data_IF_705731872292
#
_entry.id   IF_705731872292
#
_cell.length_a   1.000
_cell.length_b   1.000
_cell.length_c   1.000
_cell.angle_alpha   90.00
_cell.angle_beta   90.00
_cell.angle_gamma   90.00
#
_symmetry.space_group_name_H-M   'P 1'
#
loop_
_entity.id
_entity.type
_entity.pdbx_description
1 polymer ?
#
# COMPACT_ATOMS: atom_id res chain seq x y z
N UNK A 1 -4.25 -1.96 6.95
CA UNK A 1 -3.91 -3.26 7.22
C UNK A 1 -4.32 -3.60 8.78
N UNK A 2 -4.41 -4.52 9.09
CA UNK A 2 -4.70 -5.35 10.43
C UNK A 2 -4.00 -4.57 11.56
N UNK A 3 -2.85 -4.30 11.72
CA UNK A 3 -2.15 -3.49 12.83
C UNK A 3 -2.77 -1.90 12.78
N UNK A 4 -2.95 -1.01 11.60
CA UNK A 4 -3.85 0.13 11.67
C UNK A 4 -4.95 0.06 12.31
N UNK A 5 -5.84 -1.30 11.77
CA UNK A 5 -7.21 -1.90 12.57
C UNK A 5 -7.07 -1.85 14.08
N UNK A 6 -6.76 -2.67 14.52
CA UNK A 6 -6.12 -3.29 15.85
C UNK A 6 -5.72 -1.59 16.70
N UNK A 7 -4.81 -1.29 16.34
CA UNK A 7 -4.79 0.15 17.28
C UNK A 7 -5.50 1.40 17.34
N UNK A 8 -6.25 1.15 15.97
CA UNK A 8 -7.26 2.57 16.23
C UNK A 8 -8.35 1.61 17.01
N UNK A 9 -8.97 0.71 17.03
CA UNK A 9 -9.74 -0.19 17.77
C UNK A 9 -9.40 0.25 19.37
N UNK A 10 -8.36 0.19 19.60
CA UNK A 10 -7.87 0.10 21.28
C UNK A 10 -7.77 1.67 21.17
N UNK A 11 -7.15 2.68 20.70
CA UNK A 11 -7.24 3.68 20.78
C UNK A 11 -8.57 4.34 20.87
N UNK A 12 -9.74 4.02 20.65
CA UNK A 12 -11.36 4.40 20.61
C UNK A 12 -11.82 3.69 21.50
N UNK A 13 -11.14 3.03 22.49
CA UNK A 13 -11.67 2.29 23.88
C UNK A 13 -10.09 2.85 24.85
N UNK A 14 -9.94 4.17 24.66
CA UNK A 14 -8.93 5.01 25.95
C UNK A 14 -7.56 3.76 25.89
N UNK A 15 -7.69 2.65 25.46
CA UNK A 15 -6.15 2.18 25.46
C UNK A 15 -5.02 2.62 24.69
N UNK A 16 -4.16 2.72 25.84
CA UNK A 16 -2.83 3.43 25.06
C UNK A 16 -2.08 2.66 25.27
N UNK A 17 -1.48 1.26 23.86
CA UNK A 17 -0.46 0.34 24.01
C UNK A 17 0.43 1.04 23.28
N UNK A 18 1.78 0.85 23.29
CA UNK A 18 3.19 0.36 22.69
C UNK A 18 2.75 -0.11 21.95
N UNK A 19 3.16 0.16 20.13
CA UNK A 19 2.88 -0.34 18.89
C UNK A 19 3.88 -1.71 18.94
N UNK A 20 4.66 -2.11 19.49
CA UNK A 20 5.43 -3.33 19.41
C UNK A 20 4.83 -4.44 19.95
N UNK A 21 3.90 -4.12 21.41
CA UNK A 21 2.95 -4.66 22.37
C UNK A 21 1.86 -5.29 21.36
N UNK A 22 1.29 -4.27 20.42
CA UNK A 22 0.24 -5.19 19.86
C UNK A 22 0.71 -5.58 18.39
N UNK A 23 2.08 -5.58 17.74
CA UNK A 23 2.46 -6.56 16.83
C UNK A 23 2.90 -7.61 17.28
N UNK A 24 3.40 -7.84 18.33
CA UNK A 24 4.19 -8.73 19.23
C UNK A 24 2.20 -10.01 19.71
N UNK A 25 0.98 -9.05 19.84
CA UNK A 25 0.15 -10.08 20.53
C UNK A 25 -0.49 -10.52 19.04
N UNK A 26 -0.31 -9.42 17.71
CA UNK A 26 -0.74 -9.88 16.48
C UNK A 26 -0.08 -11.22 15.82
N UNK A 27 1.14 -11.33 16.31
CA UNK A 27 2.43 -12.54 15.70
C UNK A 27 1.77 -13.49 16.24
N UNK A 28 1.37 -13.29 18.12
CA UNK A 28 1.16 -14.47 18.48
C UNK A 28 -0.25 -15.08 18.08
N UNK A 29 -1.40 -14.25 18.02
CA UNK A 29 -2.93 -15.18 17.63
C UNK A 29 -2.68 -15.42 16.00
N UNK A 30 -1.85 -14.47 15.26
CA UNK A 30 -1.92 -14.94 13.30
C UNK A 30 -0.71 -14.59 13.36
N UNK A 31 0.07 -15.49 13.59
CA UNK A 31 1.73 -15.69 12.82
C UNK A 31 1.47 -15.87 11.38
N UNK A 32 0.90 -17.12 10.78
CA UNK A 32 0.51 -17.52 9.80
C UNK A 32 0.09 -16.63 9.08
N UNK A 33 -1.21 -16.32 9.24
CA UNK A 33 -1.56 -15.11 8.23
C UNK A 33 -1.03 -14.32 7.89
N UNK A 34 -0.27 -13.39 8.87
CA UNK A 34 0.52 -12.62 8.88
C UNK A 34 1.80 -12.57 7.59
N UNK A 35 1.98 -13.72 7.64
CA UNK A 35 3.36 -14.42 7.08
C UNK A 35 2.73 -14.61 5.36
N UNK A 36 1.80 -14.92 5.42
CA UNK A 36 0.91 -15.39 3.94
C UNK A 36 0.38 -14.21 3.58
N UNK A 37 0.27 -12.89 4.02
CA UNK A 37 -0.43 -11.65 3.46
C UNK A 37 0.97 -11.15 3.30
N UNK A 38 2.15 -11.29 3.75
CA UNK A 38 3.10 -11.09 3.10
C UNK A 38 3.67 -11.42 2.16
N UNK A 39 3.51 -13.09 2.32
CA UNK A 39 3.88 -13.73 0.83
C UNK A 39 3.09 -13.37 -0.52
N UNK A 40 1.71 -12.78 -0.09
CA UNK A 40 1.05 -12.11 -0.96
C UNK A 40 1.83 -11.30 -2.03
N UNK A 41 2.78 -11.31 -2.62
CA UNK A 41 3.28 -10.38 -3.37
C UNK A 41 2.22 -9.78 -4.38
N UNK A 42 2.11 -8.36 -4.37
CA UNK A 42 1.50 -7.72 -5.11
C UNK A 42 1.45 -8.20 -6.39
N UNK A 43 0.39 -9.31 -6.96
CA UNK A 43 0.50 -9.97 -8.60
C UNK A 43 -0.03 -8.23 -9.50
N UNK A 44 1.32 -7.91 -9.81
CA UNK A 44 1.06 -6.72 -10.75
C UNK A 44 0.78 -7.06 -11.79
N UNK A 45 -0.12 -6.61 -12.64
CA UNK A 45 -0.99 -7.07 -13.32
C UNK A 45 -0.44 -6.66 -15.12
N UNK A 46 -0.19 -7.92 -15.55
CA UNK A 46 0.50 -6.87 -17.25
C UNK A 46 -0.54 -6.69 -18.13
N UNK A 47 -0.78 -4.99 -17.88
CA UNK A 47 -2.00 -4.38 -18.86
C UNK A 47 -1.21 -4.49 -20.19
N UNK A 48 -1.58 -5.21 -21.08
CA UNK A 48 -1.80 -5.05 -22.23
C UNK A 48 -2.60 -4.63 -23.37
N UNK A 49 -2.57 -3.64 -24.14
CA UNK A 49 -3.20 -2.68 -24.63
C UNK A 49 -2.82 -2.21 -26.10
N UNK A 50 -4.02 -2.27 -27.09
CA UNK A 50 -4.03 -2.96 -28.48
C UNK A 50 -3.80 -1.99 -29.35
N UNK A 51 -3.39 -0.76 -28.80
CA UNK A 51 -2.57 -0.15 -29.38
C UNK A 51 -2.26 1.34 -28.36
N UNK A 52 -1.20 2.40 -29.16
CA UNK A 52 -0.90 3.81 -28.56
C UNK A 52 -2.30 4.54 -28.36
N UNK A 53 -1.83 5.49 -27.32
CA UNK A 53 -3.29 6.16 -27.03
C UNK A 53 -4.15 5.71 -26.62
N UNK A 54 -4.84 4.20 -26.32
CA UNK A 54 -5.27 3.92 -26.25
C UNK A 54 -5.78 3.71 -24.66
N UNK A 55 -4.72 3.72 -23.56
CA UNK A 55 -5.14 4.16 -22.19
C UNK A 55 -3.62 4.77 -21.80
N UNK A 56 -3.49 5.68 -20.96
CA UNK A 56 -2.57 6.28 -20.20
C UNK A 56 -2.80 5.91 -18.42
N UNK A 57 -1.48 5.30 -18.10
CA UNK A 57 -1.07 5.35 -16.95
C UNK A 57 -0.83 6.56 -16.22
N UNK A 58 -1.49 7.34 -15.36
CA UNK A 58 -1.04 8.66 -14.28
C UNK A 58 -0.96 7.90 -13.29
N UNK A 59 0.51 8.22 -12.77
CA UNK A 59 1.01 7.94 -11.13
C UNK A 59 1.61 9.30 -10.05
N UNK A 60 1.41 9.23 -8.71
CA UNK A 60 1.80 10.40 -8.30
C UNK A 60 2.94 10.08 -7.38
N UNK A 61 3.98 10.76 -7.45
CA UNK A 61 5.09 10.96 -7.00
C UNK A 61 4.94 11.68 -5.39
N UNK A 62 5.25 10.87 -4.04
CA UNK A 62 4.65 11.57 -2.62
C UNK A 62 5.56 11.94 -1.79
N UNK A 63 7.02 11.53 -2.68
CA UNK A 63 8.16 11.81 -1.49
C UNK A 63 8.29 13.33 -0.95
N UNK A 64 7.84 14.30 -1.45
CA UNK A 64 7.99 15.50 -1.66
C UNK A 64 6.48 16.05 -0.94
N UNK A 65 5.21 15.16 -0.27
CA UNK A 65 4.33 15.63 -0.14
C UNK A 65 4.42 16.58 1.47
N UNK A 66 5.72 16.46 2.21
CA UNK A 66 5.49 17.28 3.17
C UNK A 66 6.18 18.64 3.30
N UNK A 67 6.14 19.10 2.33
CA UNK A 67 6.70 20.62 1.39
C UNK A 67 4.97 20.82 0.25
N UNK A 68 4.28 20.04 0.15
CA UNK A 68 3.02 20.61 -0.83
C UNK A 68 3.42 20.44 -1.93
N UNK A 69 4.62 19.09 -2.07
CA UNK A 69 4.83 19.16 -3.88
C UNK A 69 4.45 17.69 -4.20
N UNK A 70 4.14 17.41 -4.97
CA UNK A 70 3.50 16.08 -5.44
C UNK A 70 4.06 16.26 -7.33
N UNK A 71 4.85 14.93 -7.73
CA UNK A 71 5.06 14.99 -8.74
C UNK A 71 4.35 14.00 -9.76
N UNK A 72 3.76 14.73 -10.97
CA UNK A 72 2.62 13.50 -11.64
C UNK A 72 3.19 13.15 -13.07
N UNK A 73 3.22 11.46 -12.84
CA UNK A 73 4.05 10.98 -14.45
C UNK A 73 2.91 10.54 -14.80
N UNK A 74 2.83 10.56 -16.49
CA UNK A 74 1.59 10.27 -17.27
C UNK A 74 1.92 9.74 -18.65
N UNK A 75 2.23 8.20 -18.56
CA UNK A 75 2.80 7.20 -20.01
C UNK A 75 1.36 6.67 -20.52
N UNK A 76 2.07 6.82 -21.83
CA UNK A 76 1.00 5.49 -22.62
C UNK A 76 1.53 3.99 -22.27
N UNK A 77 0.77 3.47 -22.00
CA UNK A 77 0.12 2.65 -21.35
C UNK A 77 0.99 1.02 -22.09
N UNK A 78 1.06 1.56 -23.63
CA UNK A 78 0.83 0.88 -24.83
C UNK A 78 2.79 0.71 -24.97
N UNK A 79 3.14 1.91 -25.47
CA UNK A 79 4.57 1.69 -25.22
C UNK A 79 5.41 1.87 -24.17
N UNK A 80 5.01 2.52 -22.86
CA UNK A 80 5.63 3.10 -21.57
C UNK A 80 6.79 2.94 -21.71
N UNK A 81 7.04 4.24 -22.36
CA UNK A 81 7.90 5.36 -22.51
C UNK A 81 7.23 6.93 -21.64
N UNK A 82 8.61 7.64 -21.24
CA UNK A 82 8.03 8.75 -20.78
C UNK A 82 8.78 9.51 -21.62
#
# INVERSE_FOLDING_TARGET
>A
SGRQYAISFLRRRSVHVEQRRVIGALRRIDGLGQALRRRDVIKRRAYKVPRPNAVWGLDGHHKLIRWGIVLHGIIDTYCRTV
#
